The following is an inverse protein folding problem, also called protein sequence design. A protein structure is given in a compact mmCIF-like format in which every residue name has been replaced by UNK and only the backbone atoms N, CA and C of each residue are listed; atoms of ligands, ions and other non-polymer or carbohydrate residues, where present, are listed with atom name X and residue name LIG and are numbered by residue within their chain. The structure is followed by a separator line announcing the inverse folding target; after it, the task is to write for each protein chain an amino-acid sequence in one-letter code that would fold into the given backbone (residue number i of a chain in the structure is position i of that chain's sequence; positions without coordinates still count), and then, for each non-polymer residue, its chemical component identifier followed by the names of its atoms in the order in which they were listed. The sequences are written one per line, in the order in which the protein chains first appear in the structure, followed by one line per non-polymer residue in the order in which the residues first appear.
data_IF_650516223465
#
_entry.id   IF_650516223465
#
_cell.length_a   1.000
_cell.length_b   1.000
_cell.length_c   1.000
_cell.angle_alpha   90.00
_cell.angle_beta   90.00
_cell.angle_gamma   90.00
#
_symmetry.space_group_name_H-M   'P 1'
#
loop_
_entity.id
_entity.type
_entity.pdbx_description
1 polymer ?
#
# COMPACT_ATOMS: atom_id res chain seq x y z
N UNK A 1 -2.70 -37.18 29.06
CA UNK A 1 -2.19 -36.15 28.49
C UNK A 1 -2.68 -36.07 27.33
N UNK A 2 -3.60 -34.89 26.84
CA UNK A 2 -4.27 -35.01 25.20
C UNK A 2 -2.77 -33.98 24.79
N UNK A 3 -1.95 -34.76 24.09
CA UNK A 3 -0.49 -33.61 23.28
C UNK A 3 -1.22 -32.52 22.96
N UNK A 4 -0.07 -31.76 22.99
CA UNK A 4 -0.86 -30.08 22.64
C UNK A 4 -0.26 -30.47 21.21
N UNK A 5 -1.35 -29.69 20.30
CA UNK A 5 -1.77 -30.00 18.86
C UNK A 5 -0.62 -29.14 18.11
N UNK A 6 0.08 -29.60 17.28
CA UNK A 6 1.74 -28.98 16.34
C UNK A 6 1.07 -27.61 16.14
N UNK A 7 2.10 -26.22 16.49
CA UNK A 7 1.87 -25.18 16.50
C UNK A 7 1.93 -24.76 14.45
N UNK A 8 0.80 -24.72 14.70
CA UNK A 8 0.74 -24.97 12.79
C UNK A 8 1.38 -23.31 12.36
N UNK A 9 2.24 -22.22 13.15
CA UNK A 9 2.83 -21.64 13.02
C UNK A 9 4.16 -22.49 11.70
N UNK A 10 4.46 -22.96 12.65
CA UNK A 10 6.39 -23.31 11.85
C UNK A 10 6.17 -24.48 10.40
N UNK A 11 5.06 -24.82 10.38
CA UNK A 11 4.37 -25.61 9.29
C UNK A 11 4.19 -25.03 8.37
N UNK A 12 3.29 -23.69 8.59
CA UNK A 12 2.05 -23.57 7.42
C UNK A 12 2.44 -21.99 6.79
N UNK A 13 3.24 -21.27 8.33
CA UNK A 13 3.43 -19.69 8.08
C UNK A 13 5.07 -19.44 7.82
N UNK A 14 5.99 -19.79 8.66
CA UNK A 14 7.00 -19.48 8.69
C UNK A 14 7.68 -19.74 7.59
N UNK A 15 7.61 -21.19 6.54
CA UNK A 15 8.16 -20.89 5.26
C UNK A 15 7.91 -20.22 4.10
N UNK A 16 6.52 -19.37 4.47
CA UNK A 16 6.02 -18.87 3.45
C UNK A 16 6.18 -17.24 3.68
N UNK A 17 6.89 -16.85 4.80
CA UNK A 17 6.87 -15.33 5.20
C UNK A 17 7.26 -14.53 3.99
N UNK A 18 8.00 -15.00 3.12
CA UNK A 18 8.17 -14.49 1.74
C UNK A 18 7.53 -13.80 0.62
N UNK A 19 6.52 -14.86 0.77
CA UNK A 19 5.13 -15.15 0.05
C UNK A 19 4.21 -14.37 0.01
N UNK A 20 4.24 -14.25 1.82
CA UNK A 20 3.07 -13.69 2.39
C UNK A 20 3.93 -11.91 2.25
N UNK A 21 4.88 -11.84 2.36
CA UNK A 21 5.30 -10.16 2.12
C UNK A 21 4.91 -10.24 0.30
N UNK A 22 5.09 -10.77 -0.48
CA UNK A 22 3.55 -10.52 -1.90
C UNK A 22 2.39 -10.83 -2.18
N UNK A 23 2.01 -11.53 -1.39
CA UNK A 23 0.69 -11.59 -1.50
C UNK A 23 0.06 -10.51 -0.72
N UNK A 24 0.42 -9.84 0.37
CA UNK A 24 0.22 -8.80 1.03
C UNK A 24 0.36 -7.98 0.07
N UNK A 25 0.64 -7.58 -1.45
CA UNK A 25 0.09 -6.31 -2.15
C UNK A 25 -1.32 -6.86 -3.38
N UNK A 26 -1.63 -7.88 -3.24
CA UNK A 26 -2.95 -7.85 -3.78
C UNK A 26 -4.31 -8.29 -3.02
N UNK A 27 -3.83 -9.40 -1.99
CA UNK A 27 -4.62 -10.48 -1.27
C UNK A 27 -4.92 -9.98 0.07
N UNK A 28 -6.22 -10.04 0.28
CA UNK A 28 -6.91 -9.40 1.77
C UNK A 28 -5.87 -10.67 2.86
N UNK A 29 -6.12 -10.33 4.72
CA UNK A 29 -5.64 -10.89 5.09
C UNK A 29 -6.62 -12.58 5.03
N UNK A 30 -7.77 -12.66 4.82
CA UNK A 30 -8.75 -13.74 4.84
C UNK A 30 -8.15 -14.43 3.96
N UNK A 31 -8.27 -14.09 2.54
CA UNK A 31 -7.60 -14.86 1.55
C UNK A 31 -5.84 -15.46 1.52
N UNK A 32 -5.05 -14.97 2.26
CA UNK A 32 -3.42 -15.21 3.02
C UNK A 32 -3.78 -16.69 3.76
N UNK A 33 -4.82 -16.00 4.69
CA UNK A 33 -5.16 -17.49 5.38
C UNK A 33 -5.89 -18.43 5.01
N UNK A 34 -6.28 -18.37 3.77
CA UNK A 34 -7.29 -19.55 3.17
C UNK A 34 -5.55 -20.35 2.50
N UNK A 35 -5.21 -19.36 1.35
CA UNK A 35 -3.68 -19.94 0.98
C UNK A 35 -2.82 -20.62 2.17
N UNK A 36 -2.88 -20.29 3.60
CA UNK A 36 -1.76 -20.88 3.98
C UNK A 36 -2.25 -21.94 5.46
N UNK A 37 -4.07 -22.26 4.54
CA UNK A 37 -4.94 -23.53 5.73
C UNK A 37 -4.90 -23.44 7.35
N UNK A 38 -4.84 -22.20 7.63
CA UNK A 38 -5.12 -21.32 9.04
C UNK A 38 -5.98 -20.44 9.50
N UNK A 39 -7.24 -20.75 10.41
CA UNK A 39 -8.07 -19.87 10.66
C UNK A 39 -7.63 -18.36 10.42
N UNK A 40 -8.09 -17.60 10.85
CA UNK A 40 -8.77 -16.07 10.98
C UNK A 40 -7.79 -15.61 12.00
N UNK A 41 -8.31 -16.89 13.55
CA UNK A 41 -8.42 -16.28 14.45
C UNK A 41 -6.66 -16.72 15.12
N UNK A 42 -6.39 -18.21 14.72
CA UNK A 42 -4.86 -18.21 14.50
C UNK A 42 -4.21 -17.66 13.88
N UNK A 43 -4.27 -16.64 12.45
CA UNK A 43 -3.42 -15.72 12.49
C UNK A 43 -3.60 -14.49 12.62
N UNK A 44 -4.37 -14.17 13.65
CA UNK A 44 -4.44 -13.00 14.53
C UNK A 44 -3.63 -13.64 15.78
N UNK A 45 -3.19 -14.61 16.32
CA UNK A 45 -2.62 -14.77 17.10
C UNK A 45 -1.30 -15.30 16.82
N UNK A 46 -1.13 -15.73 15.57
CA UNK A 46 0.38 -15.39 15.03
C UNK A 46 0.80 -14.17 14.94
N UNK A 47 -0.32 -13.03 14.95
CA UNK A 47 0.49 -11.70 14.54
C UNK A 47 1.22 -11.35 15.49
N UNK A 48 0.49 -11.70 17.07
CA UNK A 48 1.10 -10.63 18.26
C UNK A 48 1.75 -11.91 18.94
N UNK A 49 2.13 -13.16 18.19
CA UNK A 49 3.47 -14.01 18.93
C UNK A 49 4.57 -13.96 18.31
N UNK A 50 4.54 -13.87 16.76
CA UNK A 50 5.49 -13.66 16.05
C UNK A 50 5.64 -12.19 14.59
N UNK A 51 6.70 -11.45 15.13
CA UNK A 51 7.20 -10.25 14.74
C UNK A 51 7.42 -9.82 13.10
N UNK A 52 8.04 -11.52 13.05
CA UNK A 52 8.36 -11.90 11.64
C UNK A 52 7.07 -11.65 10.30
N UNK A 53 6.10 -12.45 11.23
CA UNK A 53 4.73 -12.21 10.41
C UNK A 53 4.30 -11.14 9.81
N UNK A 54 4.41 -9.81 10.95
CA UNK A 54 3.68 -8.53 10.85
C UNK A 54 4.86 -7.68 10.03
N UNK A 55 6.07 -8.38 10.37
CA UNK A 55 6.84 -7.45 9.17
C UNK A 55 6.76 -7.66 8.00
N UNK A 56 6.92 -9.15 7.32
CA UNK A 56 6.37 -9.57 6.22
C UNK A 56 5.19 -8.72 5.68
N UNK A 57 4.03 -8.67 6.07
CA UNK A 57 2.99 -8.45 6.02
C UNK A 57 2.84 -6.88 5.77
N UNK A 58 3.78 -5.94 6.68
CA UNK A 58 4.25 -4.48 6.40
C UNK A 58 4.99 -4.12 4.94
N UNK A 59 5.76 -5.02 5.09
CA UNK A 59 6.53 -5.29 3.85
C UNK A 59 6.00 -5.28 2.52
N UNK A 60 5.12 -6.02 2.53
CA UNK A 60 4.70 -6.12 1.20
C UNK A 60 3.68 -4.60 0.90
N UNK A 61 2.63 -4.33 2.01
CA UNK A 61 1.43 -2.97 2.13
C UNK A 61 2.59 -1.81 1.76
N UNK A 62 3.85 -1.51 2.86
CA UNK A 62 4.96 -0.54 2.23
C UNK A 62 5.46 -0.60 0.37
N UNK A 63 5.46 -1.69 0.04
CA UNK A 63 5.78 -1.79 -1.08
C UNK A 63 4.41 -1.44 -2.07
N UNK A 64 3.65 -1.93 -1.73
CA UNK A 64 2.21 -1.76 -2.94
C UNK A 64 1.79 0.19 -2.21
N UNK A 65 2.36 0.45 -1.35
CA UNK A 65 1.91 1.96 -1.42
C UNK A 65 3.12 2.77 -2.29
N UNK A 66 4.19 2.19 -1.84
CA UNK A 66 5.23 2.97 -3.05
C UNK A 66 4.68 2.54 -4.86
N UNK A 67 4.41 1.88 -5.05
CA UNK A 67 4.00 1.69 -6.59
C UNK A 67 2.74 2.63 -6.41
N UNK A 68 1.35 2.61 -5.50
CA UNK A 68 0.46 3.32 -6.18
C UNK A 68 0.65 5.06 -6.01
N UNK A 69 2.05 5.05 -5.38
CA UNK A 69 2.26 6.73 -5.16
C UNK A 69 3.18 6.52 -6.35
N UNK A 70 3.84 6.32 -7.08
CA UNK A 70 4.87 5.85 -8.21
C UNK A 70 3.98 5.81 -9.80
N UNK A 71 2.42 5.44 -9.40
CA UNK A 71 1.70 4.72 -10.56
C UNK A 71 0.51 6.50 -10.57
N UNK A 72 0.20 6.97 -9.40
CA UNK A 72 -0.20 8.33 -9.25
C UNK A 72 0.47 9.58 -9.58
N UNK A 73 1.81 9.66 -9.47
CA UNK A 73 2.54 10.58 -10.22
C UNK A 73 2.88 10.40 -11.34
N UNK A 74 2.71 9.04 -12.12
CA UNK A 74 2.86 8.88 -13.51
C UNK A 74 1.71 9.18 -14.15
N UNK A 75 0.79 9.37 -13.53
CA UNK A 75 -0.50 9.59 -14.08
C UNK A 75 -1.07 11.08 -13.91
N UNK A 76 -0.34 11.71 -13.41
CA UNK A 76 -0.25 12.93 -12.81
C UNK A 76 -0.13 14.01 -13.43
N UNK A 77 1.48 13.38 -13.98
CA UNK A 77 2.73 13.94 -14.98
C UNK A 77 2.10 14.36 -16.63
N UNK A 78 1.61 12.64 -16.80
CA UNK A 78 1.12 12.01 -17.89
C UNK A 78 2.34 11.39 -18.15
N UNK A 79 2.57 10.33 -19.51
CA UNK A 79 3.47 9.72 -19.74
C UNK A 79 3.47 9.30 -21.43
N UNK A 80 4.27 8.73 -21.66
CA UNK A 80 4.45 8.11 -23.19
C UNK A 80 4.69 6.28 -22.93
N UNK A 81 4.09 5.83 -23.98
CA UNK A 81 4.12 4.23 -23.80
C UNK A 81 3.51 3.42 -25.55
N UNK A 82 4.27 2.28 -25.55
CA UNK A 82 4.09 1.52 -26.93
C UNK A 82 3.38 0.93 -26.90
N UNK A 83 2.06 1.05 -27.71
CA UNK A 83 1.13 0.47 -28.35
C UNK A 83 1.93 -0.74 -29.35
N UNK A 84 2.05 -1.99 -29.44
CA UNK A 84 2.28 -3.16 -30.51
C UNK A 84 1.50 -3.86 -30.70
N UNK A 85 1.16 -3.79 -32.11
CA UNK A 85 0.22 -4.42 -32.70
C UNK A 85 0.99 -5.63 -33.68
N UNK A 86 0.79 -6.85 -33.37
CA UNK A 86 1.13 -8.21 -33.95
C UNK A 86 0.12 -8.48 -34.66
N UNK A 87 0.53 -9.07 -35.85
CA UNK A 87 -0.64 -9.61 -36.99
C UNK A 87 -0.09 -10.98 -37.20
N UNK A 88 -1.12 -11.58 -36.71
CA UNK A 88 -0.28 -13.28 -36.65
C UNK A 88 -1.00 -14.00 -37.73
N UNK A 89 -0.39 -15.27 -38.47
CA UNK A 89 -0.67 -15.91 -39.03
C UNK A 89 0.06 -17.19 -38.92
N UNK A 90 -1.18 -18.43 -39.40
CA UNK A 90 -0.27 -19.88 -38.46
C UNK A 90 0.79 -19.66 -37.56
N UNK A 91 0.26 -18.76 -36.59
CA UNK A 91 1.21 -18.49 -35.59
C UNK A 91 2.17 -18.04 -35.53
N UNK A 92 2.70 -17.72 -36.80
CA UNK A 92 4.01 -16.76 -37.07
C UNK A 92 3.79 -15.26 -37.46
N UNK A 93 4.59 -14.30 -36.36
CA UNK A 93 4.08 -12.90 -36.57
C UNK A 93 4.45 -12.53 -37.89
N UNK A 94 3.55 -12.10 -38.89
CA UNK A 94 3.85 -11.22 -40.01
C UNK A 94 4.25 -9.76 -40.36
N UNK A 95 3.90 -8.89 -39.10
CA UNK A 95 3.95 -7.68 -39.01
C UNK A 95 3.84 -7.44 -37.45
N UNK A 96 4.64 -6.50 -37.49
CA UNK A 96 4.52 -5.63 -36.05
C UNK A 96 4.79 -4.41 -36.59
N UNK A 97 3.43 -3.50 -35.73
CA UNK A 97 3.80 -2.09 -35.81
C UNK A 97 3.60 -1.64 -34.49
N UNK A 98 4.90 -0.80 -33.96
CA UNK A 98 5.11 -0.32 -32.71
C UNK A 98 4.65 1.17 -32.89
N UNK A 99 3.22 1.62 -32.25
CA UNK A 99 2.99 3.31 -31.85
C UNK A 99 3.35 3.94 -30.81
N UNK A 100 4.45 4.94 -30.47
CA UNK A 100 4.22 5.64 -29.29
C UNK A 100 3.31 6.27 -29.11
N UNK A 101 2.26 6.25 -28.20
CA UNK A 101 1.26 7.12 -27.79
C UNK A 101 1.56 8.09 -26.09
N UNK A 102 0.99 9.16 -26.08
CA UNK A 102 1.03 9.96 -24.85
C UNK A 102 -0.20 9.91 -24.84
N UNK A 103 0.09 9.82 -22.82
CA UNK A 103 -0.84 10.18 -22.28
C UNK A 103 -0.65 10.74 -21.47
N UNK A 104 -1.81 12.05 -21.70
CA UNK A 104 -1.79 13.60 -21.14
C UNK A 104 -1.80 12.94 -19.87
N UNK A 105 -1.46 14.21 -18.92
CA UNK A 105 -1.62 14.79 -17.60
C UNK A 105 -2.84 14.36 -17.52
N UNK A 106 -3.29 14.04 -16.29
CA UNK A 106 -4.84 13.68 -15.38
C UNK A 106 -5.06 15.13 -14.55
N UNK A 107 -5.83 15.96 -14.57
CA UNK A 107 -6.25 16.95 -13.70
C UNK A 107 -6.56 16.64 -12.44
N UNK A 108 -7.34 15.50 -12.49
CA UNK A 108 -7.75 14.68 -10.82
C UNK A 108 -6.56 14.16 -10.32
N UNK A 109 -6.08 13.51 -11.17
CA UNK A 109 -4.71 12.88 -10.57
C UNK A 109 -3.46 13.58 -10.04
N UNK A 110 -3.50 15.11 -10.73
CA UNK A 110 -2.86 16.05 -9.80
C UNK A 110 -2.89 16.93 -8.48
N UNK A 111 -4.49 16.98 -9.50
CA UNK A 111 -4.99 17.28 -7.84
C UNK A 111 -4.90 16.52 -6.37
N UNK A 112 -5.10 15.46 -6.51
CA UNK A 112 -4.94 15.10 -5.43
C UNK A 112 -3.35 14.25 -5.20
N UNK A 113 -2.56 14.45 -5.79
CA UNK A 113 -0.92 14.56 -5.60
C UNK A 113 -1.22 15.43 -4.56
N UNK A 114 -0.76 17.19 -5.39
CA UNK A 114 -0.70 18.07 -4.71
C UNK A 114 -1.56 18.59 -3.25
N UNK A 115 -2.90 17.87 -2.75
CA UNK A 115 -3.63 17.57 -1.58
C UNK A 115 -2.51 16.78 -1.12
N UNK A 116 -2.06 15.85 -1.40
CA UNK A 116 -1.32 14.56 -0.10
C UNK A 116 0.21 15.26 -0.29
N UNK A 117 1.67 15.92 -1.03
CA UNK A 117 1.96 16.35 -1.42
C UNK A 117 2.26 18.17 -0.74
N UNK A 118 1.47 18.79 -1.35
CA UNK A 118 1.40 20.13 -1.03
C UNK A 118 0.02 20.75 0.03
N UNK A 119 -0.01 19.71 0.85
CA UNK A 119 -1.51 20.06 1.96
C UNK A 119 -1.59 21.97 2.41
N UNK A 120 -0.31 22.57 2.55
CA UNK A 120 -0.37 24.06 3.13
C UNK A 120 -0.72 24.35 1.71
N UNK A 121 -0.92 24.47 0.73
CA UNK A 121 -1.27 25.49 -0.13
C UNK A 121 -1.98 24.58 -0.37
N UNK A 122 -3.16 23.27 -0.70
CA UNK A 122 -3.94 22.33 -1.65
C UNK A 122 -5.10 21.28 -0.80
N UNK A 123 -5.03 21.85 0.49
CA UNK A 123 -6.38 21.21 1.52
C UNK A 123 -7.10 22.09 1.07
N UNK A 124 -7.97 21.70 0.94
CA UNK A 124 -9.41 22.18 1.14
C UNK A 124 -9.72 23.12 2.65
N UNK A 125 -9.42 22.86 3.58
CA UNK A 125 -8.89 22.79 5.24
C UNK A 125 -8.37 23.14 5.67
N UNK A 126 -7.46 24.29 4.34
CA UNK A 126 -6.38 25.09 5.35
C UNK A 126 -6.28 25.75 6.46
N UNK A 127 -7.78 25.93 6.42
CA UNK A 127 -7.75 27.38 7.81
C UNK A 127 -8.29 26.64 9.09
N UNK A 128 -9.07 25.10 8.84
CA UNK A 128 -9.28 24.33 9.88
C UNK A 128 -8.12 23.46 10.32
N UNK A 129 -6.34 23.56 9.34
CA UNK A 129 -5.49 22.87 9.19
C UNK A 129 -4.61 23.68 10.45
N UNK A 130 -4.72 25.12 9.84
CA UNK A 130 -4.09 26.60 10.30
C UNK A 130 -4.62 26.61 12.11
N UNK A 131 -6.09 26.85 11.90
CA UNK A 131 -6.48 26.66 13.65
C UNK A 131 -6.13 25.56 14.02
N UNK A 132 -5.69 24.28 14.07
CA UNK A 132 -5.51 22.98 14.82
C UNK A 132 -4.16 23.36 15.03
N UNK A 133 -3.25 23.57 14.07
CA UNK A 133 -2.08 23.98 14.92
C UNK A 133 -1.80 24.93 15.62
N UNK A 134 -2.64 26.01 15.92
CA UNK A 134 -2.45 27.18 16.70
C UNK A 134 -2.99 26.46 18.30
N UNK A 135 -4.09 25.66 18.25
CA UNK A 135 -4.49 25.07 19.12
C UNK A 135 -3.53 24.43 19.89
N UNK A 136 -2.96 23.42 19.35
CA UNK A 136 -1.82 22.47 19.45
C UNK A 136 -0.60 23.23 20.38
N UNK A 137 -0.06 24.38 19.22
CA UNK A 137 1.02 25.33 19.93
C UNK A 137 0.27 26.22 21.51
N UNK A 138 -1.24 26.59 21.64
CA UNK A 138 -1.44 27.21 22.80
C UNK A 138 -1.44 25.83 23.75
N UNK A 139 -1.71 24.45 23.76
CA UNK A 139 -1.71 23.11 24.55
C UNK A 139 -0.55 23.52 25.03
N UNK A 140 0.02 23.16 23.82
CA UNK A 140 2.18 22.86 24.41
C UNK A 140 2.63 23.93 25.46
N UNK A 141 1.89 25.43 25.09
CA UNK A 141 2.37 26.57 25.97
C UNK A 141 1.76 26.41 27.05
N UNK A 142 0.75 26.32 27.41
CA UNK A 142 -0.08 25.74 28.78
C UNK A 142 0.30 24.47 29.52
N UNK A 143 1.21 23.92 28.82
CA UNK A 143 1.55 22.49 29.62
C UNK A 143 2.80 23.06 29.99
N UNK A 144 3.31 23.62 29.18
CA UNK A 144 4.86 24.11 29.61
C UNK A 144 4.65 25.19 30.55
N UNK A 145 3.54 25.73 30.61
CA UNK A 145 3.43 27.10 32.12
C UNK A 145 2.60 26.18 33.39
N UNK A 146 2.75 25.23 33.26
CA UNK A 146 1.91 24.14 34.44
C UNK A 146 0.60 24.62 34.43
N UNK A 147 -0.23 24.72 33.64
CA UNK A 147 -1.64 25.30 33.90
C UNK A 147 -2.02 24.22 33.52
N UNK A 148 -2.54 23.17 34.23
CA UNK A 148 -3.63 21.66 34.20
C UNK A 148 -5.29 22.47 34.35
N UNK A 149 -6.09 22.00 33.51
CA UNK A 149 -7.18 22.64 33.47
C UNK A 149 -7.73 21.21 33.37
#
# INVERSE_FOLDING_TARGET
MPGARPNKYYTHVEPYLKDISEWALTMTEAQICECLGVSKDSFIRYKREHSELCDALQKGRKKLVKELRSALIKRAMGFQYEERKRIMKNGEILSEVVTVKTCPPDVGALHLALKNYDRECWSNDWQHYDLRLQELALQEKRIDNGEWA
#
